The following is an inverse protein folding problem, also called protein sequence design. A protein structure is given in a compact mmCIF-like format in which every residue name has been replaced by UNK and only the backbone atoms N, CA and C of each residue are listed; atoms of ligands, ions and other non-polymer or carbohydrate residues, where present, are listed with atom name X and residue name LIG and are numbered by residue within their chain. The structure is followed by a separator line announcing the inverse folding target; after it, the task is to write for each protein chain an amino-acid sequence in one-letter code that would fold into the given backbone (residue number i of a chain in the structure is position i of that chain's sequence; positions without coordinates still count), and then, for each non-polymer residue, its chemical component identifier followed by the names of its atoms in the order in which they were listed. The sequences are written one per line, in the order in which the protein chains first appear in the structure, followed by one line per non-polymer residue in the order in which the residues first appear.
data_IF_693785610867
#
_entry.id   IF_693785610867
#
_cell.length_a   1.000
_cell.length_b   1.000
_cell.length_c   1.000
_cell.angle_alpha   90.00
_cell.angle_beta   90.00
_cell.angle_gamma   90.00
#
_symmetry.space_group_name_H-M   'P 1'
#
loop_
_entity.id
_entity.type
_entity.pdbx_description
1 polymer ?
#
# COMPACT_ATOMS: atom_id res chain seq x y z
N UNK A 1 70.78 9.01 -16.50
CA UNK A 1 71.93 7.46 -16.47
C UNK A 1 70.83 7.17 -17.45
N UNK A 2 70.31 7.13 -18.70
CA UNK A 2 71.14 6.39 -19.68
C UNK A 2 70.51 4.86 -19.66
N UNK A 3 69.17 4.36 -20.76
CA UNK A 3 69.81 4.33 -21.77
C UNK A 3 69.28 3.08 -22.54
N UNK A 4 68.90 2.47 -22.86
CA UNK A 4 69.41 2.01 -24.52
C UNK A 4 68.15 0.82 -24.88
N UNK A 5 67.41 0.39 -25.35
CA UNK A 5 67.41 0.42 -26.97
C UNK A 5 68.13 -1.16 -27.62
N UNK A 6 67.39 -1.59 -28.25
CA UNK A 6 67.71 -2.17 -29.27
C UNK A 6 66.48 -3.30 -29.48
N UNK A 7 65.53 -3.44 -30.72
CA UNK A 7 65.57 -3.26 -32.51
C UNK A 7 66.01 -4.95 -33.07
N UNK A 8 65.07 -5.36 -33.57
CA UNK A 8 65.42 -5.58 -34.78
C UNK A 8 64.25 -7.01 -34.85
N UNK A 9 63.12 -7.09 -36.17
CA UNK A 9 63.30 -7.53 -37.41
C UNK A 9 63.13 -9.08 -37.82
N UNK A 10 62.11 -9.39 -38.43
CA UNK A 10 62.24 -10.06 -39.75
C UNK A 10 60.90 -11.12 -39.52
N UNK A 11 60.19 -11.01 -40.15
CA UNK A 11 59.65 -11.25 -41.75
C UNK A 11 59.49 -12.88 -41.95
N UNK A 12 58.56 -13.30 -42.27
CA UNK A 12 57.77 -13.87 -43.32
C UNK A 12 57.01 -15.10 -43.14
N UNK A 13 56.23 -15.15 -43.98
CA UNK A 13 55.22 -15.80 -44.60
C UNK A 13 54.04 -16.52 -44.11
N UNK A 14 52.94 -15.74 -44.83
CA UNK A 14 51.47 -16.11 -44.76
C UNK A 14 51.01 -17.23 -46.11
N UNK A 15 50.42 -18.18 -45.65
CA UNK A 15 49.54 -18.70 -46.19
C UNK A 15 48.03 -18.23 -46.33
N UNK A 16 47.28 -17.98 -47.34
CA UNK A 16 46.16 -17.81 -47.08
C UNK A 16 44.93 -18.81 -47.17
N UNK A 17 43.92 -19.08 -46.65
CA UNK A 17 43.12 -20.13 -46.28
C UNK A 17 41.69 -19.39 -46.30
N UNK A 18 40.89 -19.74 -47.26
CA UNK A 18 39.34 -19.50 -48.09
C UNK A 18 38.88 -19.16 -46.97
N UNK A 19 37.89 -17.86 -47.17
CA UNK A 19 36.70 -17.68 -46.96
C UNK A 19 35.50 -19.19 -46.80
N UNK A 20 35.19 -19.54 -45.95
CA UNK A 20 33.54 -19.96 -45.50
C UNK A 20 32.52 -19.53 -44.81
N UNK A 21 32.24 -18.67 -45.94
CA UNK A 21 30.64 -17.92 -45.43
C UNK A 21 29.52 -19.21 -44.70
N UNK A 22 29.44 -19.11 -43.16
CA UNK A 22 28.36 -19.76 -42.58
C UNK A 22 27.66 -18.64 -41.96
N UNK A 23 26.57 -18.85 -43.06
CA UNK A 23 25.67 -17.88 -42.39
C UNK A 23 24.69 -18.63 -41.46
N UNK A 24 25.26 -18.08 -40.12
CA UNK A 24 24.50 -18.53 -38.44
C UNK A 24 23.10 -17.32 -38.79
N UNK A 25 21.94 -17.72 -38.95
CA UNK A 25 20.48 -17.15 -39.16
C UNK A 25 20.97 -17.39 -36.96
N UNK A 26 20.48 -16.06 -36.49
CA UNK A 26 20.45 -15.89 -35.15
C UNK A 26 18.57 -15.91 -35.32
N UNK A 27 18.27 -17.24 -34.64
CA UNK A 27 16.82 -17.01 -34.13
C UNK A 27 17.06 -16.15 -33.20
N UNK A 28 16.55 -15.34 -33.13
CA UNK A 28 15.99 -14.24 -32.22
C UNK A 28 14.57 -14.73 -31.76
N UNK A 29 14.46 -15.41 -30.76
CA UNK A 29 13.26 -15.53 -30.30
C UNK A 29 12.63 -14.34 -29.42
N UNK A 30 12.05 -14.03 -29.92
CA UNK A 30 11.21 -12.80 -29.90
C UNK A 30 10.40 -13.28 -28.75
N UNK A 31 10.46 -13.06 -27.64
CA UNK A 31 9.88 -12.78 -26.49
C UNK A 31 8.21 -13.01 -26.39
N UNK A 32 7.14 -13.84 -26.39
CA UNK A 32 5.95 -13.56 -26.80
C UNK A 32 5.52 -12.47 -25.83
N UNK A 33 5.32 -11.19 -25.65
CA UNK A 33 4.88 -10.35 -24.70
C UNK A 33 3.54 -10.69 -24.49
N UNK A 34 3.04 -10.95 -23.25
CA UNK A 34 1.80 -11.56 -22.92
C UNK A 34 0.93 -10.64 -22.97
N UNK A 35 -0.38 -10.91 -23.55
CA UNK A 35 -1.28 -9.80 -23.35
C UNK A 35 -1.44 -8.79 -22.27
N UNK A 36 -1.77 -7.87 -21.81
CA UNK A 36 -2.04 -7.09 -20.08
C UNK A 36 -3.17 -7.08 -20.74
N UNK A 37 -3.96 -8.30 -19.49
CA UNK A 37 -4.99 -8.09 -19.18
C UNK A 37 -5.48 -6.88 -18.89
N UNK A 38 -7.08 -6.31 -19.40
CA UNK A 38 -7.40 -5.17 -19.45
C UNK A 38 -7.97 -5.09 -18.12
N UNK A 39 -8.22 -3.77 -17.21
CA UNK A 39 -8.53 -3.52 -16.33
C UNK A 39 -9.79 -4.27 -15.58
N UNK A 40 -10.75 -4.20 -16.91
CA UNK A 40 -12.26 -4.89 -16.59
C UNK A 40 -12.36 -6.31 -16.19
N UNK A 41 -11.09 -6.80 -17.09
CA UNK A 41 -11.02 -8.46 -16.76
C UNK A 41 -10.02 -9.05 -15.19
N UNK A 42 -9.08 -7.84 -14.74
CA UNK A 42 -9.02 -8.34 -13.67
C UNK A 42 -9.91 -7.89 -12.59
N UNK A 43 -11.18 -7.04 -12.74
CA UNK A 43 -12.52 -6.90 -12.02
C UNK A 43 -13.33 -8.19 -11.94
N UNK A 44 -13.31 -8.86 -13.02
CA UNK A 44 -14.60 -9.58 -12.97
C UNK A 44 -13.77 -10.73 -12.74
N UNK A 45 -12.61 -11.15 -11.96
CA UNK A 45 -12.45 -12.26 -11.48
C UNK A 45 -11.76 -12.10 -9.99
N UNK A 46 -12.19 -10.59 -9.31
CA UNK A 46 -13.03 -10.96 -7.82
C UNK A 46 -13.67 -11.79 -7.81
N UNK A 47 -13.27 -12.75 -7.11
CA UNK A 47 -14.60 -13.79 -6.18
C UNK A 47 -15.08 -13.17 -4.74
N UNK A 48 -16.21 -12.30 -4.98
CA UNK A 48 -16.91 -11.39 -3.46
C UNK A 48 -16.81 -12.09 -2.28
N UNK A 49 -16.90 -13.60 -2.23
CA UNK A 49 -16.53 -14.96 -1.12
C UNK A 49 -15.03 -14.47 -0.81
N UNK A 50 -14.15 -14.01 -1.40
CA UNK A 50 -12.69 -13.79 -0.90
C UNK A 50 -12.58 -12.51 -0.81
N UNK A 51 -13.39 -11.66 -0.39
CA UNK A 51 -13.15 -9.97 -0.06
C UNK A 51 -14.09 -10.38 1.57
N UNK A 52 -15.17 -11.29 1.75
CA UNK A 52 -15.42 -11.32 2.94
C UNK A 52 -14.78 -11.37 4.98
N UNK A 53 -13.43 -12.05 4.51
CA UNK A 53 -12.93 -12.28 5.58
C UNK A 53 -12.26 -10.93 5.89
N UNK A 54 -11.75 -10.30 4.98
CA UNK A 54 -10.50 -8.54 5.19
C UNK A 54 -11.95 -7.61 5.49
N UNK A 55 -13.27 -7.67 5.10
CA UNK A 55 -14.09 -6.67 5.13
C UNK A 55 -15.05 -7.24 6.62
N UNK A 56 -14.90 -8.23 6.88
CA UNK A 56 -15.18 -8.70 8.61
C UNK A 56 -14.49 -8.01 9.35
N UNK A 57 -13.54 -8.18 9.76
CA UNK A 57 -11.95 -7.58 9.89
C UNK A 57 -12.06 -5.91 10.07
N UNK A 58 -12.20 -5.94 8.81
CA UNK A 58 -12.39 -3.92 8.45
C UNK A 58 -13.76 -3.26 9.12
N UNK A 59 -14.92 -4.04 9.14
CA UNK A 59 -15.93 -3.87 10.15
C UNK A 59 -15.99 -3.75 11.73
N UNK A 60 -15.35 -4.95 12.30
CA UNK A 60 -14.71 -5.36 13.20
C UNK A 60 -13.88 -4.21 14.26
N UNK A 61 -12.64 -3.73 13.71
CA UNK A 61 -12.32 -2.82 13.58
C UNK A 61 -12.42 -0.84 13.71
N UNK A 62 -13.16 -1.03 12.43
CA UNK A 62 -14.46 -0.04 12.60
C UNK A 62 -15.18 0.42 13.76
N UNK A 63 -15.80 -0.69 13.67
CA UNK A 63 -16.83 -0.80 14.72
C UNK A 63 -15.88 -0.32 16.12
N UNK A 64 -15.31 -1.09 16.76
CA UNK A 64 -14.13 -1.14 17.85
C UNK A 64 -13.90 0.25 18.30
N UNK A 65 -12.54 0.56 17.00
CA UNK A 65 -12.41 2.22 17.44
C UNK A 65 -13.07 3.42 17.37
N UNK A 66 -14.46 3.17 16.63
CA UNK A 66 -15.55 4.25 16.69
C UNK A 66 -16.25 4.27 18.03
N UNK A 67 -16.59 2.87 18.37
CA UNK A 67 -17.06 3.02 19.78
C UNK A 67 -16.23 3.49 20.84
N UNK A 68 -14.34 2.77 20.73
CA UNK A 68 -14.36 3.75 21.94
C UNK A 68 -13.70 5.16 21.92
N UNK A 69 -13.54 5.58 20.31
CA UNK A 69 -13.86 7.81 20.14
C UNK A 69 -14.88 8.23 20.79
N UNK A 70 -16.02 7.41 20.16
CA UNK A 70 -17.31 7.95 20.84
C UNK A 70 -17.25 8.21 22.23
N UNK A 71 -16.36 6.72 22.99
CA UNK A 71 -17.07 6.94 24.68
C UNK A 71 -16.03 8.20 25.06
N UNK A 72 -14.90 8.18 24.56
CA UNK A 72 -13.69 9.40 25.16
C UNK A 72 -14.33 10.59 24.39
N UNK A 73 -15.02 10.98 23.49
CA UNK A 73 -16.02 12.12 23.24
C UNK A 73 -16.77 12.52 24.37
N UNK A 74 -17.62 11.24 24.65
CA UNK A 74 -18.61 11.44 25.41
C UNK A 74 -18.27 11.52 26.68
N UNK A 75 -17.48 11.19 27.27
CA UNK A 75 -16.72 11.23 28.82
C UNK A 75 -15.54 12.45 28.83
N UNK A 76 -15.06 12.92 28.16
CA UNK A 76 -14.40 13.90 28.30
C UNK A 76 -13.03 13.29 28.33
N UNK A 77 -12.71 12.38 28.70
CA UNK A 77 -11.48 11.61 29.08
C UNK A 77 -9.87 12.25 28.68
N UNK A 78 -9.92 12.59 27.20
CA UNK A 78 -9.06 13.37 26.35
C UNK A 78 -9.29 14.50 26.20
N UNK A 79 -9.25 15.68 26.59
CA UNK A 79 -9.23 16.61 25.41
C UNK A 79 -8.14 16.81 24.63
N UNK A 80 -8.34 16.40 23.56
CA UNK A 80 -7.44 16.78 22.36
C UNK A 80 -7.15 18.07 21.34
N UNK A 81 -6.12 19.19 21.84
CA UNK A 81 -5.76 19.78 21.27
C UNK A 81 -5.98 20.21 19.81
N UNK A 82 -5.07 18.91 19.37
CA UNK A 82 -4.85 18.60 17.60
C UNK A 82 -6.34 18.24 17.46
N UNK A 83 -7.39 17.50 17.61
CA UNK A 83 -8.96 17.10 17.01
C UNK A 83 -9.46 18.99 17.01
N UNK A 84 -9.20 19.55 17.66
CA UNK A 84 -9.36 20.87 18.41
C UNK A 84 -9.07 22.10 16.85
N UNK A 85 -7.95 22.10 16.44
CA UNK A 85 -6.98 22.39 15.38
C UNK A 85 -7.55 21.99 14.05
N UNK A 86 -7.59 20.51 14.18
CA UNK A 86 -7.75 20.16 12.84
C UNK A 86 -9.47 20.14 12.60
N UNK A 87 -10.23 19.98 12.94
CA UNK A 87 -11.62 20.93 13.30
C UNK A 87 -11.85 22.04 12.74
N UNK A 88 -11.06 22.99 13.07
CA UNK A 88 -10.78 23.78 12.74
C UNK A 88 -10.78 24.54 11.37
N UNK A 89 -9.58 23.70 11.12
CA UNK A 89 -9.11 23.58 9.71
C UNK A 89 -10.07 22.65 8.58
N UNK A 90 -10.48 21.96 9.10
CA UNK A 90 -11.87 21.34 8.27
C UNK A 90 -12.57 21.85 7.85
N UNK A 91 -13.23 22.45 9.02
CA UNK A 91 -14.61 23.76 9.08
C UNK A 91 -14.37 24.76 7.69
N UNK A 92 -12.58 25.39 7.78
CA UNK A 92 -12.54 26.16 6.93
C UNK A 92 -12.42 25.13 5.41
N UNK A 93 -11.69 24.53 5.14
CA UNK A 93 -11.85 23.60 4.04
C UNK A 93 -13.08 23.40 3.02
N UNK A 94 -14.12 23.34 4.05
CA UNK A 94 -15.61 23.09 3.82
C UNK A 94 -16.21 24.33 3.20
N UNK A 95 -15.40 25.32 3.78
CA UNK A 95 -15.81 26.77 2.80
C UNK A 95 -15.23 27.05 1.96
N UNK A 96 -13.98 26.45 1.64
CA UNK A 96 -13.31 26.52 0.35
C UNK A 96 -12.09 27.65 1.28
N UNK A 97 -12.34 28.16 1.85
CA UNK A 97 -11.65 28.94 2.53
C UNK A 97 -9.60 28.18 2.99
N UNK A 98 -9.16 29.18 3.29
CA UNK A 98 -7.66 29.39 3.82
C UNK A 98 -7.72 28.43 5.41
N UNK A 99 -7.08 27.83 5.91
CA UNK A 99 -7.00 27.47 7.44
C UNK A 99 -6.64 27.88 8.57
N UNK A 100 -7.63 29.59 8.67
CA UNK A 100 -7.66 29.85 9.89
C UNK A 100 -7.58 29.27 11.17
N UNK A 101 -6.73 29.09 12.30
CA UNK A 101 -7.29 28.23 13.42
C UNK A 101 -7.15 29.22 14.33
N UNK A 102 -8.44 29.73 14.84
CA UNK A 102 -8.22 30.48 16.46
C UNK A 102 -8.17 30.29 17.39
N UNK A 103 -8.36 29.09 17.48
CA UNK A 103 -7.77 28.57 18.68
C UNK A 103 -5.99 28.39 18.88
N UNK A 104 -5.33 28.32 17.91
CA UNK A 104 -3.93 28.82 17.71
C UNK A 104 -3.50 30.36 18.11
N UNK A 105 -4.32 30.88 17.87
CA UNK A 105 -4.38 32.22 17.99
C UNK A 105 -5.47 33.38 16.70
N UNK A 106 -5.04 34.51 16.93
CA UNK A 106 -5.80 35.09 15.83
C UNK A 106 -5.01 35.16 14.73
N UNK A 107 -5.89 35.11 13.48
CA UNK A 107 -5.41 35.18 12.31
C UNK A 107 -4.02 34.04 12.01
N UNK A 108 -4.13 33.10 12.70
CA UNK A 108 -2.73 31.83 12.36
C UNK A 108 -3.51 30.99 11.50
N UNK A 109 -2.79 31.26 10.90
CA UNK A 109 -2.80 30.02 9.27
C UNK A 109 -1.86 28.64 9.56
N UNK A 110 -2.68 27.59 9.70
CA UNK A 110 -2.32 26.90 9.84
C UNK A 110 -1.19 25.74 8.74
N UNK A 111 -1.38 26.75 7.32
CA UNK A 111 -0.04 26.06 6.56
C UNK A 111 1.03 26.49 6.75
N UNK A 112 1.31 27.76 7.65
CA UNK A 112 3.06 28.01 8.23
C UNK A 112 3.01 27.25 9.12
N UNK A 113 2.43 26.38 9.52
CA UNK A 113 2.71 25.44 11.04
C UNK A 113 2.85 23.80 10.02
N UNK A 114 1.62 23.16 9.63
CA UNK A 114 1.27 21.88 8.99
C UNK A 114 0.93 22.16 7.90
N UNK A 115 1.83 21.87 6.84
CA UNK A 115 1.58 21.71 5.59
C UNK A 115 1.07 20.43 5.06
N UNK A 116 -0.21 20.05 5.05
CA UNK A 116 -0.69 18.82 4.68
C UNK A 116 -1.50 18.70 3.46
N UNK A 117 -1.39 19.27 2.88
CA UNK A 117 -2.35 19.28 1.16
C UNK A 117 -3.50 18.20 1.26
N UNK A 118 -2.76 16.97 1.25
CA UNK A 118 -3.70 16.33 1.54
C UNK A 118 -5.06 15.98 2.52
N UNK A 119 -5.13 16.78 3.88
CA UNK A 119 -6.25 17.22 4.47
C UNK A 119 -7.35 18.32 4.52
N UNK A 120 -7.15 18.64 2.81
CA UNK A 120 -8.07 19.35 1.86
C UNK A 120 -9.34 18.24 1.49
N UNK A 121 -8.95 17.20 1.88
CA UNK A 121 -10.11 16.01 1.36
C UNK A 121 -11.24 15.81 2.30
N UNK A 122 -10.51 16.05 3.81
CA UNK A 122 -11.66 16.68 5.04
C UNK A 122 -12.88 17.84 4.03
N UNK A 123 -12.56 18.45 3.99
CA UNK A 123 -13.68 19.84 3.74
C UNK A 123 -14.82 19.20 3.57
N UNK A 124 -14.85 18.71 2.16
CA UNK A 124 -16.00 18.30 1.84
C UNK A 124 -16.86 17.18 2.49
N UNK A 125 -15.79 16.23 3.15
CA UNK A 125 -16.49 14.91 4.19
C UNK A 125 -17.00 15.95 5.53
N UNK A 126 -16.58 17.12 6.17
CA UNK A 126 -16.83 18.27 6.99
C UNK A 126 -17.97 18.85 6.47
N UNK A 127 -18.18 19.18 5.64
CA UNK A 127 -19.41 20.12 5.11
C UNK A 127 -20.89 19.27 4.90
N UNK A 128 -20.84 17.59 4.91
CA UNK A 128 -21.64 16.77 4.68
C UNK A 128 -21.61 16.71 6.34
N UNK A 129 -20.72 16.06 7.42
CA UNK A 129 -20.86 15.85 8.79
C UNK A 129 -20.32 16.67 9.47
N UNK A 130 -21.18 18.21 10.11
CA UNK A 130 -20.30 19.15 10.71
C UNK A 130 -19.79 19.07 12.17
N UNK A 131 -18.94 18.00 12.61
CA UNK A 131 -18.56 17.65 13.79
C UNK A 131 -17.25 17.35 13.77
N UNK A 132 -16.50 17.33 15.14
CA UNK A 132 -15.21 17.08 15.63
C UNK A 132 -15.21 15.24 15.34
N UNK A 133 -16.26 14.66 15.14
CA UNK A 133 -16.44 13.36 15.53
C UNK A 133 -16.24 12.69 14.09
N UNK A 134 -16.65 13.54 12.92
CA UNK A 134 -16.27 13.16 11.59
C UNK A 134 -14.94 12.72 11.74
N UNK A 135 -13.89 13.48 12.20
CA UNK A 135 -12.27 13.11 11.95
C UNK A 135 -12.37 11.96 12.50
N UNK A 136 -12.39 11.55 14.02
CA UNK A 136 -12.29 10.22 14.64
C UNK A 136 -12.99 9.37 13.63
N UNK A 137 -14.05 9.21 12.97
CA UNK A 137 -14.93 8.34 12.18
C UNK A 137 -13.81 8.23 10.94
N UNK A 138 -13.08 9.51 10.21
CA UNK A 138 -12.67 9.15 9.16
C UNK A 138 -10.98 8.40 9.57
N UNK A 139 -10.45 8.51 10.46
CA UNK A 139 -9.33 8.03 11.10
C UNK A 139 -9.41 6.78 10.90
N UNK A 140 -10.49 6.40 12.02
CA UNK A 140 -10.92 5.03 12.18
C UNK A 140 -11.00 4.31 11.07
N UNK A 141 -11.60 4.33 10.09
CA UNK A 141 -12.24 4.25 8.84
C UNK A 141 -10.88 3.64 8.12
N UNK A 142 -9.84 4.94 7.75
CA UNK A 142 -8.43 4.44 7.15
C UNK A 142 -7.82 3.44 7.90
N UNK A 143 -7.98 3.33 9.31
CA UNK A 143 -7.11 1.81 10.08
C UNK A 143 -7.80 0.74 9.40
N UNK A 144 -9.11 1.05 9.56
CA UNK A 144 -10.17 -0.46 8.82
C UNK A 144 -9.51 -0.73 7.76
N UNK A 145 -9.46 0.69 6.47
CA UNK A 145 -9.15 -0.08 5.11
C UNK A 145 -7.43 -0.45 5.38
N UNK A 146 -7.19 0.16 5.82
CA UNK A 146 -5.57 -0.50 5.69
C UNK A 146 -5.45 -2.28 6.24
N UNK A 147 -6.20 -2.58 7.53
CA UNK A 147 -6.31 -3.64 7.56
C UNK A 147 -6.98 -4.60 6.99
N UNK A 148 -7.97 -4.04 5.96
CA UNK A 148 -8.28 -4.52 4.87
C UNK A 148 -7.73 -4.76 3.60
N UNK A 149 -6.67 -3.65 3.54
CA UNK A 149 -5.53 -3.94 2.55
C UNK A 149 -4.47 -4.58 2.46
N UNK A 150 -4.27 -5.24 3.90
CA UNK A 150 -3.17 -5.85 4.72
C UNK A 150 -3.83 -7.29 4.10
N UNK A 151 -4.98 -7.92 4.69
CA UNK A 151 -5.21 -9.33 4.29
C UNK A 151 -5.45 -9.21 2.74
N UNK A 152 -5.87 -8.49 2.08
CA UNK A 152 -6.04 -8.45 0.63
C UNK A 152 -4.61 -8.96 -0.31
N UNK A 153 -3.60 -7.75 0.26
CA UNK A 153 -2.13 -7.88 0.42
C UNK A 153 -1.74 -9.23 0.19
N UNK A 154 -1.98 -9.64 1.13
CA UNK A 154 -1.07 -10.98 1.73
C UNK A 154 -1.98 -12.26 0.57
N UNK A 155 -3.28 -11.94 0.52
CA UNK A 155 -4.05 -13.16 -0.01
C UNK A 155 -3.17 -13.04 -1.62
N UNK A 156 -3.31 -11.92 -1.90
CA UNK A 156 -2.45 -12.25 -3.53
C UNK A 156 -1.06 -12.10 -3.58
N UNK A 157 -0.40 -12.26 -2.44
CA UNK A 157 1.24 -12.42 -2.90
C UNK A 157 1.58 -14.00 -2.73
N UNK A 158 0.52 -14.62 -1.42
CA UNK A 158 0.12 -16.22 -1.86
C UNK A 158 0.18 -16.49 -2.97
N UNK A 159 -1.10 -16.39 -3.94
CA UNK A 159 -1.30 -16.71 -4.96
C UNK A 159 -0.49 -16.81 -6.06
N UNK A 160 0.06 -15.52 -6.30
CA UNK A 160 1.35 -15.36 -7.11
C UNK A 160 2.48 -16.01 -7.05
N UNK A 161 3.06 -16.34 -5.50
CA UNK A 161 3.70 -17.45 -5.25
C UNK A 161 3.66 -18.80 -5.59
N UNK A 162 2.81 -19.70 -5.32
CA UNK A 162 2.07 -20.65 -6.10
C UNK A 162 2.04 -20.52 -7.61
N UNK A 163 1.76 -19.61 -7.88
CA UNK A 163 1.58 -19.54 -9.36
C UNK A 163 2.94 -19.54 -9.73
N UNK A 164 3.49 -19.24 -9.29
CA UNK A 164 5.05 -19.15 -9.79
C UNK A 164 5.73 -20.58 -9.41
N UNK A 165 5.59 -21.12 -8.54
CA UNK A 165 5.97 -22.77 -8.00
C UNK A 165 5.84 -23.52 -9.13
N UNK A 166 4.13 -23.77 -9.23
CA UNK A 166 3.50 -24.62 -10.38
C UNK A 166 3.87 -24.25 -11.70
N UNK A 167 4.17 -23.20 -12.35
CA UNK A 167 5.12 -23.17 -13.53
C UNK A 167 6.25 -23.55 -13.43
N UNK A 168 6.69 -24.24 -12.00
CA UNK A 168 8.68 -24.77 -12.32
C UNK A 168 8.35 -26.41 -12.33
N UNK A 169 6.86 -26.90 -11.77
CA UNK A 169 6.84 -28.10 -11.08
C UNK A 169 6.38 -28.59 -12.89
N UNK A 170 7.11 -29.53 -13.46
CA UNK A 170 6.52 -30.53 -14.42
C UNK A 170 5.12 -31.26 -14.25
N UNK A 171 4.80 -31.31 -13.08
CA UNK A 171 3.59 -32.23 -12.64
C UNK A 171 2.53 -31.77 -11.89
N UNK A 172 1.45 -31.63 -11.93
CA UNK A 172 0.43 -30.80 -10.92
C UNK A 172 0.26 -31.71 -9.77
N UNK A 173 0.49 -31.43 -8.34
CA UNK A 173 0.11 -32.15 -7.70
C UNK A 173 -1.35 -32.06 -7.64
N UNK A 174 -1.93 -32.54 -7.35
CA UNK A 174 -3.16 -32.82 -7.14
C UNK A 174 -3.63 -33.81 -5.99
N UNK A 175 -3.71 -33.13 -5.23
CA UNK A 175 -5.04 -33.41 -4.16
C UNK A 175 -5.54 -32.43 -3.59
N UNK A 176 -7.19 -32.98 -3.48
CA UNK A 176 -7.88 -31.74 -3.26
C UNK A 176 -8.07 -31.19 -1.59
N UNK A 177 -6.95 -32.19 -0.83
CA UNK A 177 -6.96 -31.37 0.22
C UNK A 177 -5.67 -30.51 0.61
N UNK A 178 -4.75 -30.62 0.12
CA UNK A 178 -3.89 -29.17 -0.79
C UNK A 178 -4.72 -28.40 -1.46
N UNK A 179 -5.71 -28.02 -2.17
CA UNK A 179 -6.01 -27.20 -2.70
C UNK A 179 -6.85 -26.21 -1.51
N UNK A 180 -7.74 -27.41 -0.39
CA UNK A 180 -8.03 -26.31 0.42
C UNK A 180 -7.42 -25.79 1.35
N UNK A 181 -6.38 -26.10 1.59
CA UNK A 181 -5.05 -25.60 2.23
C UNK A 181 -4.20 -24.37 2.01
N UNK A 182 -4.26 -24.60 0.52
CA UNK A 182 -3.74 -23.64 -0.51
C UNK A 182 -4.38 -22.06 -0.29
N UNK A 183 -6.01 -22.67 -0.06
CA UNK A 183 -7.11 -21.12 -0.09
C UNK A 183 -7.09 -20.68 1.75
N UNK A 184 -6.82 -21.15 2.65
CA UNK A 184 -7.32 -21.48 4.27
C UNK A 184 -6.01 -20.30 4.50
N UNK A 185 -4.91 -20.73 4.29
CA UNK A 185 -3.21 -20.38 4.74
C UNK A 185 -3.34 -18.86 4.79
N UNK A 186 -3.43 -18.42 3.50
CA UNK A 186 -3.37 -16.96 2.95
C UNK A 186 -4.37 -16.04 3.57
N UNK A 187 -5.62 -16.70 4.11
CA UNK A 187 -6.91 -16.15 5.05
C UNK A 187 -6.15 -15.69 6.17
N UNK A 188 -6.01 -16.91 7.01
CA UNK A 188 -5.81 -16.81 8.05
C UNK A 188 -4.24 -15.85 8.18
N UNK A 189 -3.30 -16.10 7.72
CA UNK A 189 -2.27 -15.10 7.92
C UNK A 189 -2.36 -13.59 7.21
N UNK A 190 -3.27 -13.28 6.69
CA UNK A 190 -3.70 -12.07 6.23
C UNK A 190 -4.44 -11.41 7.35
N UNK A 191 -5.73 -12.59 8.01
CA UNK A 191 -6.24 -12.02 9.26
C UNK A 191 -5.31 -11.53 10.33
N UNK A 192 -4.33 -12.46 10.81
CA UNK A 192 -3.78 -12.60 11.84
C UNK A 192 -2.45 -11.34 11.45
N UNK A 193 -1.99 -10.76 10.21
CA UNK A 193 -0.94 -9.87 10.29
C UNK A 193 -1.98 -8.37 9.93
N UNK A 194 -3.19 -8.23 9.55
CA UNK A 194 -4.32 -7.15 9.41
C UNK A 194 -4.64 -6.73 10.94
N UNK A 195 -4.93 -7.60 12.06
CA UNK A 195 -5.27 -7.75 13.22
C UNK A 195 -4.34 -7.01 13.85
N UNK A 196 -2.78 -7.78 13.67
CA UNK A 196 -1.63 -7.25 14.44
C UNK A 196 -1.73 -6.09 14.20
N UNK A 197 -1.69 -5.50 12.80
CA UNK A 197 -1.69 -3.83 12.79
C UNK A 197 -2.44 -3.24 13.27
N UNK A 198 -3.66 -3.47 13.23
CA UNK A 198 -4.96 -3.07 13.78
C UNK A 198 -4.69 -2.72 15.27
N UNK A 199 -4.34 -4.06 16.10
CA UNK A 199 -3.96 -3.81 17.47
C UNK A 199 -2.48 -2.90 17.75
N UNK A 200 -2.02 -2.82 16.91
CA UNK A 200 -0.25 -2.68 17.18
C UNK A 200 -0.28 -1.06 18.48
N UNK A 201 0.71 -1.10 18.50
CA UNK A 201 1.08 -0.41 20.46
C UNK A 201 0.74 0.96 19.04
N UNK A 202 1.04 1.47 18.20
CA UNK A 202 1.15 2.85 17.57
C UNK A 202 -0.22 3.20 17.26
N UNK A 203 -1.04 1.86 16.95
CA UNK A 203 -2.69 2.48 16.29
C UNK A 203 -3.27 2.54 17.30
N UNK A 204 -2.97 1.99 18.34
CA UNK A 204 -3.65 2.55 19.59
C UNK A 204 -3.78 3.52 20.34
N UNK A 205 -2.46 3.98 20.24
CA UNK A 205 -1.96 5.51 20.66
C UNK A 205 -2.69 6.47 19.86
N UNK A 206 -2.11 6.42 18.32
CA UNK A 206 -3.00 7.12 17.44
C UNK A 206 -4.39 7.18 17.98
N UNK A 207 -5.52 6.21 18.14
CA UNK A 207 -6.74 6.20 18.52
C UNK A 207 -6.95 7.06 19.68
N UNK A 208 -5.89 6.39 20.84
CA UNK A 208 -6.22 7.19 22.19
C UNK A 208 -6.01 8.52 22.32
N UNK A 209 -4.87 9.36 21.38
CA UNK A 209 -4.57 10.50 21.12
C UNK A 209 -5.99 11.43 20.51
N UNK A 210 -6.49 10.66 19.78
CA UNK A 210 -7.99 11.25 18.68
C UNK A 210 -7.26 11.64 17.68
N UNK A 211 -7.76 12.29 16.58
CA UNK A 211 -7.39 12.83 15.63
C UNK A 211 -6.27 13.34 15.46
N UNK A 212 -4.88 13.00 14.77
CA UNK A 212 -3.69 13.55 14.76
C UNK A 212 -3.45 13.17 13.16
N UNK A 213 -2.46 14.30 12.47
CA UNK A 213 -2.55 14.51 11.22
C UNK A 213 -0.92 13.21 10.67
N UNK A 214 -0.22 12.59 11.92
CA UNK A 214 1.01 11.72 11.38
C UNK A 214 0.31 10.54 12.13
N UNK A 215 -0.53 10.09 12.26
CA UNK A 215 -1.16 8.84 12.69
C UNK A 215 -1.28 7.98 11.57
#
# INVERSE_FOLDING_TARGET
MAAEAHEASSNTDAPEQKNSTATSAGSTQRAKKQPRQSLTERVKSIRPLELLPGLLLAAAVMALYTYYSLQQMKHWITPSWDLAIFTQMAQAYSHFSVPIVPIKGPDFNLWGDHFHPILVLLGPIYALFPSPTTLLVVQNALVAFASFAIVRFTQRAFALAQKTEDAQKSEPAQNAQSAKLQGIIPTITGLLLGAGFALSFGVQQAIAAQFHEVA
#
